data_IF_279387785068
#
_entry.id   IF_279387785068
#
_cell.length_a   1.000
_cell.length_b   1.000
_cell.length_c   1.000
_cell.angle_alpha   90.00
_cell.angle_beta   90.00
_cell.angle_gamma   90.00
#
_symmetry.space_group_name_H-M   'P 1'
#
loop_
_entity.id
_entity.type
_entity.pdbx_description
1 polymer ?
#
# COMPACT_ATOMS: atom_id res chain seq x y z
N UNK A 1 5.87 -10.83 10.86
CA UNK A 1 4.00 -11.51 10.00
C UNK A 1 4.02 -10.30 9.04
N UNK A 2 3.84 -11.14 7.88
CA UNK A 2 4.15 -10.31 6.66
C UNK A 2 2.62 -9.78 6.52
N UNK A 3 2.49 -8.50 6.36
CA UNK A 3 1.05 -7.81 6.02
C UNK A 3 0.51 -7.87 4.87
N UNK A 4 -0.37 -8.11 4.55
CA UNK A 4 -0.61 -8.52 2.84
C UNK A 4 -0.81 -7.10 1.80
N UNK A 5 -1.11 -6.21 2.60
CA UNK A 5 -1.28 -5.03 1.54
C UNK A 5 0.65 -4.65 1.62
N UNK A 6 1.18 -5.00 2.22
CA UNK A 6 3.22 -4.61 1.65
C UNK A 6 3.23 -5.35 0.52
N UNK A 7 3.05 -6.98 0.65
CA UNK A 7 3.22 -7.58 -0.73
C UNK A 7 2.79 -7.38 -1.70
N UNK A 8 1.10 -6.84 -1.72
CA UNK A 8 0.52 -6.16 -2.92
C UNK A 8 1.42 -4.50 -3.21
N UNK A 9 1.32 -4.05 -2.09
CA UNK A 9 2.26 -2.70 -2.49
C UNK A 9 3.29 -2.72 -3.18
N UNK A 10 4.08 -4.01 -2.80
CA UNK A 10 5.55 -4.25 -3.23
C UNK A 10 5.39 -4.73 -5.11
N UNK A 11 4.43 -5.31 -5.32
CA UNK A 11 4.10 -5.67 -6.89
C UNK A 11 3.55 -4.69 -7.55
N UNK A 12 2.62 -3.91 -6.61
CA UNK A 12 2.05 -2.49 -7.56
C UNK A 12 3.34 -1.47 -8.03
N UNK A 13 4.33 -1.23 -7.21
CA UNK A 13 5.42 -0.08 -7.53
C UNK A 13 6.48 -0.92 -8.25
N UNK A 14 6.76 -2.62 -7.85
CA UNK A 14 7.60 -3.30 -9.14
C UNK A 14 9.00 -3.07 -8.80
N UNK A 15 8.98 -3.14 -6.98
CA UNK A 15 10.12 -2.34 -6.55
C UNK A 15 10.34 -2.67 -5.69
N UNK A 16 11.57 -3.30 -4.52
CA UNK A 16 11.53 -3.50 -3.33
C UNK A 16 11.93 -2.12 -2.73
N UNK A 17 11.94 -2.31 -1.74
CA UNK A 17 12.14 -1.14 -0.26
C UNK A 17 13.74 -0.79 -0.84
N UNK A 18 13.95 0.71 -1.66
CA UNK A 18 15.44 0.87 -1.85
C UNK A 18 15.86 0.50 -2.81
N UNK A 19 15.14 -0.59 -3.33
CA UNK A 19 15.52 -0.80 -4.90
C UNK A 19 15.69 -0.27 -6.10
N UNK A 20 16.60 0.19 -7.06
CA UNK A 20 16.43 1.01 -7.84
C UNK A 20 16.24 0.06 -9.60
N UNK A 21 15.14 0.08 -9.58
CA UNK A 21 14.85 -0.72 -10.76
C UNK A 21 14.30 0.22 -11.81
N UNK A 22 14.19 -0.41 -13.92
CA UNK A 22 14.19 0.85 -14.81
C UNK A 22 12.49 0.66 -14.40
N UNK A 23 11.91 -0.47 -14.16
CA UNK A 23 10.60 -0.18 -14.38
C UNK A 23 9.44 -0.36 -13.23
N UNK A 24 10.15 0.59 -12.42
CA UNK A 24 9.67 1.64 -10.97
C UNK A 24 8.72 2.32 -11.66
N UNK A 25 7.26 2.19 -10.98
CA UNK A 25 5.95 2.97 -11.19
C UNK A 25 5.89 4.10 -10.41
N UNK A 26 6.39 4.02 -9.43
CA UNK A 26 6.56 4.83 -8.20
C UNK A 26 6.58 5.11 -7.39
N UNK A 27 6.70 5.79 -5.86
CA UNK A 27 7.86 5.83 -4.47
C UNK A 27 6.55 5.70 -3.23
N UNK A 28 7.19 5.04 -2.07
CA UNK A 28 6.12 4.46 -1.33
C UNK A 28 6.25 6.13 -0.54
N UNK A 29 4.93 6.66 -0.16
CA UNK A 29 4.48 7.69 0.47
C UNK A 29 4.08 7.26 1.83
N UNK A 30 4.47 6.65 2.25
CA UNK A 30 4.02 6.14 3.99
C UNK A 30 2.87 5.68 4.14
N UNK A 31 2.04 5.99 4.97
CA UNK A 31 0.83 5.20 4.99
C UNK A 31 -0.19 5.76 5.69
N UNK A 32 -1.36 5.79 4.97
CA UNK A 32 -2.72 6.38 5.81
C UNK A 32 -3.59 5.45 6.69
N UNK A 33 -3.67 5.81 7.45
CA UNK A 33 -5.17 4.90 8.98
C UNK A 33 -6.27 5.01 7.77
N UNK A 34 -6.90 3.98 7.79
CA UNK A 34 -8.28 3.40 7.53
C UNK A 34 -9.10 2.79 8.37
N UNK A 35 -10.21 3.52 8.62
CA UNK A 35 -11.10 2.69 9.28
C UNK A 35 -12.54 1.83 8.88
N UNK A 36 -12.03 0.58 8.36
CA UNK A 36 -13.07 -0.67 8.20
C UNK A 36 -14.15 -0.63 9.35
N UNK A 37 -15.70 -0.24 9.12
CA UNK A 37 -16.47 -0.52 9.65
C UNK A 37 -16.87 -2.46 8.98
N UNK A 38 -16.52 -3.31 10.46
CA UNK A 38 -16.71 -4.98 10.08
C UNK A 38 -17.47 -5.37 10.48
N UNK A 39 -18.64 -6.46 10.16
CA UNK A 39 -19.20 -7.04 11.09
C UNK A 39 -19.23 -7.07 12.21
N UNK A 40 -17.49 -7.48 12.76
CA UNK A 40 -17.03 -7.76 14.18
C UNK A 40 -16.61 -6.49 14.90
N UNK A 41 -16.77 -5.63 13.98
CA UNK A 41 -16.68 -4.13 14.74
C UNK A 41 -15.69 -3.38 13.96
N UNK A 42 -14.53 -2.26 14.71
CA UNK A 42 -14.26 -1.14 13.66
C UNK A 42 -13.07 -1.76 13.59
N UNK A 43 -12.31 -1.92 12.87
CA UNK A 43 -10.58 -2.56 12.37
C UNK A 43 -9.82 -1.09 12.02
N UNK A 44 -9.04 -1.03 12.55
CA UNK A 44 -7.65 0.01 12.26
C UNK A 44 -6.59 -0.56 11.30
N UNK A 45 -7.18 0.02 9.46
CA UNK A 45 -6.12 -0.62 8.68
C UNK A 45 -4.96 0.20 8.78
N UNK A 46 -3.87 0.38 8.49
CA UNK A 46 -2.43 0.88 7.78
C UNK A 46 -2.36 0.52 5.89
N UNK A 47 -3.40 1.53 5.63
CA UNK A 47 -3.57 1.65 3.92
C UNK A 47 -1.96 2.23 3.34
N UNK A 48 -1.28 1.60 2.00
CA UNK A 48 0.19 1.82 2.24
C UNK A 48 -0.04 2.93 0.94
N UNK A 49 0.24 4.23 1.28
CA UNK A 49 0.54 5.34 -0.31
C UNK A 49 1.43 5.46 -1.15
N UNK A 50 1.21 5.32 -2.37
CA UNK A 50 2.27 5.70 -3.14
C UNK A 50 1.85 6.58 -3.84
N UNK A 51 3.28 7.19 -4.40
CA UNK A 51 3.43 8.76 -5.20
C UNK A 51 3.98 8.07 -6.62
N UNK A 52 2.99 8.86 -7.39
CA UNK A 52 2.84 8.77 -8.73
C UNK A 52 1.99 7.75 -9.23
N UNK A 53 1.18 6.89 -8.50
CA UNK A 53 0.43 5.94 -9.02
C UNK A 53 -0.69 5.53 -7.93
N UNK A 54 -1.75 5.36 -8.42
CA UNK A 54 -2.71 5.00 -7.29
C UNK A 54 -2.41 4.10 -6.49
N UNK A 55 -2.24 3.22 -5.48
CA UNK A 55 -2.60 1.94 -5.03
C UNK A 55 -3.57 1.45 -4.68
N UNK A 56 -4.68 2.11 -4.21
CA UNK A 56 -6.24 1.95 -3.99
C UNK A 56 -7.14 3.03 -4.43
N UNK A 57 -7.65 2.76 -5.50
CA UNK A 57 -8.66 3.56 -6.27
C UNK A 57 -9.95 3.46 -5.23
N UNK A 58 -10.12 4.34 -4.67
CA UNK A 58 -11.03 4.37 -3.23
C UNK A 58 -12.83 4.51 -3.85
N UNK A 59 -13.16 3.24 -4.42
CA UNK A 59 -14.40 3.19 -4.40
C UNK A 59 -15.39 2.25 -3.42
#
# INVERSE_FOLDING_TARGET
MINPLHCQHTEHLGAESYERTPGRKGYRSGYKSRQLKTRVGKLELRIPQTKGTSFYDGV
#
